data_IF_659491297298
#
_entry.id   IF_659491297298
#
_cell.length_a   1.000
_cell.length_b   1.000
_cell.length_c   1.000
_cell.angle_alpha   90.00
_cell.angle_beta   90.00
_cell.angle_gamma   90.00
#
_symmetry.space_group_name_H-M   'P 1'
#
loop_
_entity.id
_entity.type
_entity.pdbx_description
1 polymer ?
#
# COMPACT_ATOMS: atom_id res chain seq x y z
N UNK A 1 -11.61 3.21 -1.49
CA UNK A 1 -10.68 2.27 -1.57
C UNK A 1 -9.01 2.77 -0.90
N UNK A 2 -8.75 1.57 -0.13
CA UNK A 2 -7.48 1.98 0.33
C UNK A 2 -6.85 0.80 -0.17
N UNK A 3 -5.40 1.03 0.00
CA UNK A 3 -4.39 0.04 -0.32
C UNK A 3 -3.28 -0.44 0.61
N UNK A 4 -3.44 -1.61 0.79
CA UNK A 4 -2.66 -2.17 1.93
C UNK A 4 -1.74 -3.20 1.16
N UNK A 5 -0.49 -3.15 1.81
CA UNK A 5 0.74 -4.14 1.55
C UNK A 5 0.51 -5.46 1.19
N UNK A 6 0.74 -6.16 0.33
CA UNK A 6 1.17 -7.64 0.20
C UNK A 6 1.88 -7.64 1.44
N UNK A 7 2.37 -7.97 2.12
CA UNK A 7 3.05 -8.41 3.14
C UNK A 7 1.98 -8.17 5.02
N UNK A 8 0.90 -7.27 4.53
CA UNK A 8 0.41 -6.97 5.65
C UNK A 8 0.36 -6.29 7.00
N UNK A 9 1.85 -5.73 6.80
CA UNK A 9 3.08 -5.55 7.51
C UNK A 9 2.81 -3.65 7.87
N UNK A 10 2.55 -3.05 6.20
CA UNK A 10 2.17 -1.96 6.39
C UNK A 10 0.67 -1.10 6.91
N UNK A 11 0.64 0.42 7.25
CA UNK A 11 -0.41 0.38 7.28
C UNK A 11 -1.44 0.73 6.43
N UNK A 12 -2.48 1.18 6.26
CA UNK A 12 -3.72 1.07 5.01
C UNK A 12 -3.25 2.36 4.64
N UNK A 13 -2.70 2.61 3.49
CA UNK A 13 -2.46 3.49 2.04
C UNK A 13 -3.41 4.28 1.32
N UNK A 14 -3.87 5.34 1.09
CA UNK A 14 -4.25 5.74 0.36
C UNK A 14 -4.40 5.55 -1.27
N UNK A 15 -5.07 5.61 -1.92
CA UNK A 15 -4.38 5.88 -3.90
C UNK A 15 -3.31 6.74 -4.04
N UNK A 16 -3.35 7.69 -3.68
CA UNK A 16 -2.26 8.85 -3.16
C UNK A 16 -1.21 8.12 -3.08
N UNK A 17 -0.96 8.30 -1.84
CA UNK A 17 0.47 7.44 -1.29
C UNK A 17 0.69 6.17 -2.08
N UNK A 18 -0.08 5.38 -2.66
CA UNK A 18 0.38 4.11 -3.17
C UNK A 18 1.18 4.62 -4.27
N UNK A 19 0.51 5.18 -4.96
CA UNK A 19 1.24 5.96 -6.30
C UNK A 19 2.50 6.88 -5.99
N UNK A 20 2.37 7.41 -5.32
CA UNK A 20 4.00 8.27 -4.91
C UNK A 20 4.62 7.30 -4.57
N UNK A 21 4.66 6.53 -3.40
CA UNK A 21 5.30 5.99 -2.57
C UNK A 21 5.97 4.79 -3.60
N UNK A 22 5.47 4.22 -4.51
CA UNK A 22 5.52 2.86 -5.36
C UNK A 22 5.22 1.75 -4.28
N UNK A 23 6.01 1.38 -3.92
CA UNK A 23 6.38 0.52 -2.61
C UNK A 23 6.07 1.17 -1.51
N UNK A 24 5.42 -0.48 -0.54
CA UNK A 24 5.27 0.04 0.55
C UNK A 24 6.74 0.18 1.64
N UNK A 25 5.98 0.47 3.20
CA UNK A 25 7.27 0.55 3.59
C UNK A 25 7.65 -0.42 4.07
N UNK A 26 7.37 -1.61 4.04
CA UNK A 26 7.88 -3.00 4.37
C UNK A 26 8.25 -3.62 3.32
N UNK A 27 8.85 -3.04 1.98
CA UNK A 27 9.32 -3.36 0.89
C UNK A 27 7.89 -4.65 0.24
N UNK A 28 7.31 -4.12 0.38
CA UNK A 28 5.90 -5.18 -0.21
C UNK A 28 5.31 -4.22 -1.28
N UNK A 29 4.21 -4.69 -2.29
CA UNK A 29 3.61 -3.86 -3.23
C UNK A 29 1.93 -3.30 -2.50
N UNK A 30 1.77 -1.80 -2.79
CA UNK A 30 0.66 -2.26 -2.54
C UNK A 30 -0.71 -2.26 -3.28
N UNK A 31 -1.32 -2.93 -3.11
CA UNK A 31 -2.66 -3.79 -3.24
C UNK A 31 -3.92 -2.97 -2.97
N UNK A 32 -5.25 -2.87 -3.67
CA UNK A 32 -6.18 -2.23 -3.60
C UNK A 32 -7.09 -3.32 -2.71
N UNK A 33 -7.52 -2.83 -1.33
CA UNK A 33 -8.80 -2.90 -0.11
C UNK A 33 -9.76 -2.96 -1.54
N UNK A 34 -10.84 -3.90 -1.69
CA UNK A 34 -11.98 -4.19 -2.28
C UNK A 34 -12.37 -2.80 -2.44
#
# INVERSE_FOLDING_TARGET
>A
MKYYSTNKNAPLASLQEAVVKGLAPDRGLYMPER
#
